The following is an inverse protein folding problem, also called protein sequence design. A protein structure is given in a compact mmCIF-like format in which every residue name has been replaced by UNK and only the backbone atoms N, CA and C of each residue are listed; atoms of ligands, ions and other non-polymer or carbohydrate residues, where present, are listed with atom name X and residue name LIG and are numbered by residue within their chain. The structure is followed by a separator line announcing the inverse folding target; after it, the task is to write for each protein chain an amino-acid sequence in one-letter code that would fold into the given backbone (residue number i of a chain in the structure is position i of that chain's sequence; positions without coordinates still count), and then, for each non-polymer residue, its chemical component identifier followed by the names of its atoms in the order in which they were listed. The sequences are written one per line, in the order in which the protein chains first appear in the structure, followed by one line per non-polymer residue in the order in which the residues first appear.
data_IF_732743263091
#
_entry.id   IF_732743263091
#
_cell.length_a   1.000
_cell.length_b   1.000
_cell.length_c   1.000
_cell.angle_alpha   90.00
_cell.angle_beta   90.00
_cell.angle_gamma   90.00
#
_symmetry.space_group_name_H-M   'P 1'
#
loop_
_entity.id
_entity.type
_entity.pdbx_description
1 polymer ?
#
# COMPACT_ATOMS: atom_id res chain seq x y z
N UNK A 1 21.60 -23.49 -18.11
CA UNK A 1 20.42 -22.93 -17.47
C UNK A 1 21.09 -22.63 -16.45
N UNK A 2 20.95 -20.88 -16.42
CA UNK A 2 21.57 -20.17 -14.96
C UNK A 2 20.45 -19.80 -14.18
N UNK A 3 20.13 -20.55 -13.15
CA UNK A 3 19.31 -20.27 -11.96
C UNK A 3 19.95 -19.23 -11.43
N UNK A 4 19.15 -18.10 -11.03
CA UNK A 4 19.65 -17.07 -10.50
C UNK A 4 19.51 -17.16 -8.87
N UNK A 5 20.32 -18.02 -8.54
CA UNK A 5 19.77 -17.87 -6.94
C UNK A 5 20.04 -16.90 -5.82
N UNK A 6 19.05 -16.30 -5.89
CA UNK A 6 18.39 -14.93 -5.19
C UNK A 6 18.45 -15.20 -3.41
N UNK A 7 19.94 -15.12 -2.62
CA UNK A 7 19.98 -15.49 -1.39
C UNK A 7 19.26 -14.64 -1.02
N UNK A 8 18.76 -13.82 -0.92
CA UNK A 8 18.05 -12.25 -0.94
C UNK A 8 16.82 -11.67 -0.98
N UNK A 9 16.11 -12.34 -1.96
CA UNK A 9 14.99 -12.40 -2.80
C UNK A 9 13.93 -12.54 -1.20
N UNK A 10 13.40 -12.37 -1.03
CA UNK A 10 12.19 -12.49 0.32
C UNK A 10 11.27 -13.32 -0.30
N UNK A 11 11.09 -14.76 -0.12
CA UNK A 11 10.24 -15.71 -0.77
C UNK A 11 8.27 -15.05 -1.15
N UNK A 12 8.54 -14.50 -0.35
CA UNK A 12 6.83 -13.39 -0.41
C UNK A 12 7.33 -12.45 -1.46
N UNK A 13 6.36 -12.69 -2.62
CA UNK A 13 5.60 -11.40 -3.52
C UNK A 13 4.09 -11.23 -3.63
N UNK A 14 3.92 -10.09 -4.06
CA UNK A 14 2.69 -9.66 -4.19
C UNK A 14 1.80 -9.01 -5.35
N UNK A 15 0.90 -9.26 -5.80
CA UNK A 15 0.04 -9.02 -6.55
C UNK A 15 -1.18 -8.29 -6.61
N UNK A 16 -0.89 -7.35 -7.20
CA UNK A 16 -2.29 -5.99 -7.08
C UNK A 16 -3.08 -5.98 -7.97
N UNK A 17 -4.26 -5.89 -8.22
CA UNK A 17 -5.41 -6.21 -8.64
C UNK A 17 -5.89 -4.60 -8.49
N UNK A 18 -6.73 -4.14 -9.67
CA UNK A 18 -7.63 -2.76 -9.73
C UNK A 18 -9.04 -3.80 -9.10
N UNK A 19 -9.56 -3.50 -8.24
CA UNK A 19 -10.74 -3.68 -7.58
C UNK A 19 -12.17 -2.70 -8.07
N UNK A 20 -13.37 -3.50 -8.46
CA UNK A 20 -14.68 -2.58 -8.71
C UNK A 20 -15.40 -2.45 -7.72
N UNK A 21 -15.27 -3.00 -6.55
CA UNK A 21 -15.67 -2.87 -5.27
C UNK A 21 -14.76 -1.47 -4.57
N UNK A 22 -16.16 -0.47 -3.96
CA UNK A 22 -15.21 0.34 -3.29
C UNK A 22 -14.48 0.32 -2.03
N UNK A 23 -15.80 -1.06 -1.31
CA UNK A 23 -14.41 -1.71 -0.26
C UNK A 23 -14.60 -2.75 -0.23
N UNK A 24 -13.61 -3.78 0.50
CA UNK A 24 -13.23 -4.85 0.52
C UNK A 24 -14.42 -5.69 1.26
N UNK A 25 -15.31 -6.95 0.43
CA UNK A 25 -16.37 -7.89 1.22
C UNK A 25 -15.92 -8.17 2.75
N UNK A 26 -14.77 -7.97 3.25
CA UNK A 26 -14.31 -8.56 4.62
C UNK A 26 -15.14 -7.36 5.79
N UNK A 27 -15.53 -6.47 5.54
CA UNK A 27 -15.94 -5.17 6.04
C UNK A 27 -17.61 -5.52 6.25
N UNK A 28 -17.96 -6.64 5.50
CA UNK A 28 -19.82 -6.98 5.33
C UNK A 28 -19.24 -7.85 7.06
N UNK A 29 -18.18 -8.56 7.48
CA UNK A 29 -17.90 -9.74 8.56
C UNK A 29 -17.28 -9.13 9.16
N UNK A 30 -17.63 -9.53 10.77
CA UNK A 30 -16.29 -9.32 11.98
C UNK A 30 -15.49 -10.95 11.90
N UNK A 31 -13.98 -9.94 11.10
CA UNK A 31 -13.37 -11.17 11.37
C UNK A 31 -13.16 -12.04 12.67
N UNK A 32 -12.43 -13.22 12.76
CA UNK A 32 -12.39 -13.82 13.96
C UNK A 32 -11.40 -12.98 14.60
N UNK A 33 -10.22 -12.70 13.70
CA UNK A 33 -8.67 -12.09 13.56
C UNK A 33 -8.01 -11.28 12.86
N UNK A 34 -7.57 -10.01 13.20
CA UNK A 34 -6.85 -9.37 11.79
C UNK A 34 -4.98 -8.69 12.05
N UNK A 35 -4.68 -8.45 10.76
CA UNK A 35 -3.72 -8.60 10.80
C UNK A 35 -3.27 -6.75 12.16
N UNK A 36 -2.39 -6.58 12.32
CA UNK A 36 -1.64 -5.15 12.65
C UNK A 36 -1.65 -4.36 11.94
N UNK A 37 -1.84 -3.46 11.97
CA UNK A 37 -1.84 -1.82 11.60
C UNK A 37 -0.58 -1.69 10.67
N UNK A 38 -0.76 -0.95 9.39
CA UNK A 38 -0.19 -1.23 8.53
C UNK A 38 0.97 -0.01 8.87
N UNK A 39 2.61 -0.78 8.70
CA UNK A 39 3.59 0.08 9.57
C UNK A 39 4.17 1.58 9.08
N UNK A 40 3.95 1.29 7.75
CA UNK A 40 3.82 2.60 6.99
C UNK A 40 3.61 2.84 5.73
N UNK A 41 3.67 3.41 5.10
CA UNK A 41 2.64 4.18 4.06
C UNK A 41 4.21 4.89 3.16
N UNK A 42 5.15 5.07 2.19
CA UNK A 42 5.26 5.95 1.20
C UNK A 42 4.89 5.79 -0.37
N UNK A 43 5.05 6.79 -0.75
CA UNK A 43 4.52 7.02 -2.06
C UNK A 43 5.63 8.05 -2.45
N UNK A 44 6.01 7.96 -4.02
CA UNK A 44 7.03 8.70 -4.85
C UNK A 44 6.07 8.83 -6.20
N UNK A 45 5.51 10.13 -6.78
CA UNK A 45 5.80 10.37 -8.27
C UNK A 45 6.95 9.60 -9.12
N UNK A 46 7.21 8.83 -9.72
CA UNK A 46 7.55 8.50 -10.54
C UNK A 46 8.16 9.09 -11.94
N UNK A 47 8.55 9.82 -12.83
CA UNK A 47 8.67 10.02 -14.03
C UNK A 47 8.23 9.46 -14.83
N UNK A 48 7.54 9.62 -15.92
CA UNK A 48 6.96 8.96 -17.39
C UNK A 48 7.99 8.45 -18.04
N UNK A 49 8.58 7.34 -17.37
CA UNK A 49 8.96 5.90 -17.99
C UNK A 49 8.47 4.70 -18.89
N UNK A 50 8.50 5.09 -20.58
CA UNK A 50 7.99 4.05 -21.50
C UNK A 50 6.18 4.72 -21.71
N UNK A 51 6.10 5.93 -21.16
CA UNK A 51 4.74 6.43 -21.30
C UNK A 51 3.69 6.85 -21.15
N UNK A 52 3.90 6.63 -19.76
CA UNK A 52 2.79 6.85 -18.71
C UNK A 52 3.49 7.46 -17.30
N UNK A 53 3.03 8.30 -16.39
CA UNK A 53 3.56 8.63 -15.12
C UNK A 53 2.63 7.85 -14.04
N UNK A 54 3.76 7.30 -13.29
CA UNK A 54 3.40 6.38 -12.42
C UNK A 54 3.70 6.82 -10.67
N UNK A 55 2.80 5.81 -9.78
CA UNK A 55 3.20 6.55 -8.22
C UNK A 55 4.09 4.86 -7.96
N UNK A 56 4.65 5.01 -7.80
CA UNK A 56 5.27 4.41 -6.51
C UNK A 56 4.91 4.05 -5.34
N UNK A 57 3.94 3.31 -4.72
CA UNK A 57 3.33 2.81 -3.67
C UNK A 57 4.10 2.02 -2.85
N UNK A 58 4.89 2.04 -1.97
CA UNK A 58 5.52 1.42 -0.85
C UNK A 58 5.17 1.39 0.14
N UNK A 59 4.78 0.63 0.71
CA UNK A 59 3.90 -0.31 2.40
C UNK A 59 4.86 -1.30 3.02
N UNK A 60 4.74 -0.69 4.64
CA UNK A 60 5.44 -1.55 5.16
C UNK A 60 4.51 -2.08 5.82
N UNK A 61 4.67 -3.95 6.01
CA UNK A 61 3.85 -4.86 7.32
C UNK A 61 4.80 -4.93 8.24
N UNK A 62 4.02 -5.58 9.83
CA UNK A 62 4.44 -5.71 10.54
C UNK A 62 5.01 -7.36 10.34
N UNK A 63 5.70 -8.09 11.25
CA UNK A 63 6.35 -9.14 11.45
C UNK A 63 5.96 -9.71 13.21
N UNK A 64 4.45 -9.79 13.42
CA UNK A 64 4.39 -10.34 14.61
C UNK A 64 3.23 -11.62 14.38
N UNK A 65 2.54 -11.69 15.47
CA UNK A 65 1.68 -13.16 15.79
C UNK A 65 0.56 -12.85 15.20
N UNK A 66 0.35 -11.65 14.49
CA UNK A 66 -0.92 -11.65 13.95
C UNK A 66 -0.91 -11.38 11.99
N UNK A 67 0.92 -11.81 12.16
CA UNK A 67 0.56 -11.76 10.37
C UNK A 67 -0.16 -12.68 10.02
N UNK A 68 0.14 -14.05 10.71
CA UNK A 68 -1.02 -15.25 10.10
C UNK A 68 -2.18 -14.98 9.42
N UNK A 69 -2.89 -13.54 10.10
CA UNK A 69 -4.30 -13.13 9.44
C UNK A 69 -4.04 -12.43 8.58
N UNK A 70 -3.26 -11.96 7.88
CA UNK A 70 -3.22 -11.11 6.84
C UNK A 70 -3.60 -11.34 5.39
N UNK A 71 -4.24 -11.42 5.09
CA UNK A 71 -5.07 -11.92 3.84
C UNK A 71 -4.10 -10.92 2.20
N UNK A 72 -4.43 -9.65 2.77
CA UNK A 72 -4.19 -9.09 1.60
C UNK A 72 -3.99 -7.58 2.14
N UNK A 73 -3.22 -6.61 1.41
CA UNK A 73 -3.80 -4.96 1.38
C UNK A 73 -4.40 -4.66 0.76
N UNK A 74 -5.28 -3.70 0.85
CA UNK A 74 -6.32 -2.81 0.67
C UNK A 74 -5.31 -1.18 0.13
N UNK A 75 -5.79 -0.86 -1.00
CA UNK A 75 -4.79 0.28 -1.45
C UNK A 75 -5.73 1.02 -1.88
N UNK A 76 -6.41 2.73 -1.50
CA UNK A 76 -6.91 3.20 -3.01
C UNK A 76 -6.31 4.60 -3.04
N UNK A 77 -6.36 4.91 -4.06
CA UNK A 77 -5.88 6.20 -4.67
C UNK A 77 -7.24 7.03 -5.40
N UNK A 78 -7.12 8.39 -4.25
CA UNK A 78 -8.59 9.09 -5.37
C UNK A 78 -9.52 7.64 -5.54
N UNK A 79 -10.34 7.78 -6.33
CA UNK A 79 -11.18 7.03 -6.74
C UNK A 79 -10.96 5.54 -7.07
N UNK A 80 -9.78 4.94 -7.43
CA UNK A 80 -9.35 3.66 -7.75
C UNK A 80 -9.13 3.00 -6.68
N UNK A 81 -9.37 1.87 -6.65
CA UNK A 81 -8.93 0.75 -5.04
C UNK A 81 -8.20 -0.11 -5.72
N UNK A 82 -7.17 -1.16 -5.02
CA UNK A 82 -6.66 -1.75 -5.54
C UNK A 82 -6.33 -2.81 -4.18
N UNK A 83 -6.79 -4.53 -4.73
CA UNK A 83 -6.41 -5.41 -3.59
C UNK A 83 -5.10 -5.92 -4.21
N UNK A 84 -4.07 -5.79 -3.12
CA UNK A 84 -2.94 -6.42 -2.90
C UNK A 84 -2.86 -7.53 -2.13
N UNK A 85 -2.58 -9.03 -2.87
CA UNK A 85 -2.56 -10.23 -2.16
C UNK A 85 -1.28 -10.85 -1.80
N UNK A 86 -0.25 -11.59 -1.07
CA UNK A 86 0.53 -11.73 -0.88
C UNK A 86 0.95 -13.04 -1.37
N UNK A 87 1.67 -13.71 -1.75
CA UNK A 87 2.20 -15.17 -2.52
C UNK A 87 3.50 -15.76 -2.46
N UNK A 88 3.78 -16.71 -1.49
CA UNK A 88 2.69 -17.70 -0.74
C UNK A 88 1.72 -17.27 0.33
N UNK A 89 0.84 -17.34 1.44
CA UNK A 89 0.33 -17.27 2.57
C UNK A 89 1.33 -17.21 3.02
N UNK A 90 1.45 -15.72 4.56
CA UNK A 90 2.57 -15.89 4.87
C UNK A 90 2.30 -17.24 6.45
N UNK A 91 1.61 -18.02 6.40
CA UNK A 91 1.56 -19.05 7.25
C UNK A 91 2.50 -20.04 6.56
N UNK A 92 2.89 -19.59 5.73
CA UNK A 92 3.70 -20.99 4.66
C UNK A 92 5.17 -20.47 4.41
N UNK A 93 5.73 -19.24 4.69
CA UNK A 93 6.49 -19.01 5.34
C UNK A 93 7.68 -18.73 6.01
N UNK A 94 9.20 -18.90 6.06
CA UNK A 94 10.10 -18.80 7.14
C UNK A 94 10.05 -17.09 7.53
N UNK A 95 9.53 -16.65 8.54
CA UNK A 95 10.34 -15.16 8.63
C UNK A 95 10.71 -14.85 9.37
N UNK A 96 11.64 -16.04 10.72
CA UNK A 96 12.09 -15.70 11.44
C UNK A 96 13.24 -14.60 12.01
N UNK A 97 13.35 -13.77 12.66
CA UNK A 97 14.25 -12.72 12.91
C UNK A 97 13.85 -11.39 11.71
N UNK A 98 13.42 -11.37 10.86
CA UNK A 98 12.59 -10.52 10.04
C UNK A 98 11.37 -9.82 11.24
N UNK A 99 11.32 -7.95 11.62
CA UNK A 99 10.59 -7.09 11.88
C UNK A 99 9.80 -6.51 11.26
N UNK A 100 10.32 -6.47 10.18
CA UNK A 100 8.85 -5.53 8.99
C UNK A 100 9.30 -6.44 7.38
N UNK A 101 8.07 -6.40 7.12
CA UNK A 101 8.74 -6.48 5.30
C UNK A 101 8.11 -5.32 4.18
N UNK A 102 8.70 -5.08 3.36
CA UNK A 102 8.42 -3.89 2.76
C UNK A 102 7.93 -4.33 0.97
N UNK A 103 7.43 -3.61 1.06
CA UNK A 103 6.04 -4.39 -0.51
C UNK A 103 6.17 -3.05 -1.52
N UNK A 104 5.61 -3.03 -2.62
CA UNK A 104 5.79 -2.05 -3.57
C UNK A 104 4.46 -2.33 -4.82
N UNK A 105 3.91 -1.99 -5.15
CA UNK A 105 2.91 -1.25 -6.42
C UNK A 105 3.40 -0.25 -7.44
N UNK A 106 3.36 -0.18 -8.47
CA UNK A 106 3.52 0.19 -9.55
C UNK A 106 1.81 1.34 -10.17
N UNK A 107 1.40 1.86 -9.39
CA UNK A 107 -0.12 2.68 -9.72
C UNK A 107 0.18 3.11 -10.90
N UNK A 108 -0.50 3.10 -12.17
CA UNK A 108 -1.10 4.34 -13.47
C UNK A 108 -1.06 5.68 -11.69
N UNK A 109 -0.86 6.80 -12.77
CA UNK A 109 -1.21 8.25 -11.81
C UNK A 109 -1.35 8.97 -13.34
N UNK A 110 -2.79 9.82 -13.28
CA UNK A 110 -3.35 10.88 -14.27
C UNK A 110 -2.21 12.26 -14.14
N UNK A 111 -1.61 13.33 -14.67
CA UNK A 111 -0.89 14.30 -14.71
C UNK A 111 -2.10 15.39 -14.22
N UNK A 112 -1.49 16.16 -13.78
CA UNK A 112 -2.50 17.57 -13.31
C UNK A 112 -3.42 17.25 -11.44
N UNK A 113 -3.78 15.83 -11.51
CA UNK A 113 -4.40 15.44 -9.63
C UNK A 113 -3.63 15.64 -8.76
N UNK A 114 -4.23 16.24 -7.80
CA UNK A 114 -4.38 16.01 -5.83
C UNK A 114 -5.12 14.35 -5.78
N UNK A 115 -3.87 13.50 -5.23
CA UNK A 115 -4.34 12.55 -4.99
C UNK A 115 -4.71 12.58 -3.65
N UNK A 116 -5.99 11.15 -2.93
CA UNK A 116 -5.49 11.22 -1.56
C UNK A 116 -4.85 9.51 -1.37
N UNK A 117 -4.36 9.05 -0.89
CA UNK A 117 -3.93 7.75 -0.90
C UNK A 117 -4.35 7.49 0.27
N UNK A 118 -4.56 5.99 0.61
CA UNK A 118 -4.90 5.68 1.64
C UNK A 118 -4.48 3.86 1.63
N UNK A 119 -3.65 3.33 2.69
CA UNK A 119 -3.82 1.46 2.32
C UNK A 119 -3.85 1.36 3.94
N UNK A 120 -4.57 -0.34 3.89
CA UNK A 120 -4.94 -1.02 5.43
C UNK A 120 -4.79 -2.62 5.21
N UNK A 121 -4.36 -3.05 5.98
CA UNK A 121 -4.41 -4.84 5.97
C UNK A 121 -5.58 -5.45 6.25
N UNK A 122 -5.68 -6.57 5.57
CA UNK A 122 -6.91 -6.80 5.66
C UNK A 122 -6.72 -8.82 6.51
N UNK A 123 -7.68 -9.14 7.07
CA UNK A 123 -9.39 -7.90 7.21
C UNK A 123 -9.06 -6.83 8.50
N UNK A 124 -9.57 -6.05 7.95
CA UNK A 124 -9.74 -5.04 8.79
C UNK A 124 -10.93 -5.38 10.45
N UNK A 125 -10.38 -5.02 11.51
CA UNK A 125 -11.22 -5.25 13.09
C UNK A 125 -12.31 -3.98 13.00
N UNK A 126 -13.01 -5.45 13.98
CA UNK A 126 -14.65 -4.48 14.07
C UNK A 126 -14.73 -2.75 14.22
N UNK A 127 -13.63 -2.34 14.87
CA UNK A 127 -13.84 -0.79 15.89
C UNK A 127 -12.31 -0.32 15.95
N UNK A 128 -11.74 0.83 14.93
CA UNK A 128 -11.04 1.87 15.03
C UNK A 128 -10.41 2.04 13.33
N UNK A 129 -9.14 2.89 13.65
CA UNK A 129 -8.78 3.37 12.57
C UNK A 129 -7.45 2.47 12.04
N UNK A 130 -7.37 2.04 10.93
CA UNK A 130 -6.08 1.47 10.57
C UNK A 130 -5.68 1.49 9.54
N UNK A 131 -5.98 2.94 8.43
CA UNK A 131 -5.34 3.17 7.39
C UNK A 131 -4.06 4.46 7.57
N UNK A 132 -3.49 3.92 7.18
CA UNK A 132 -2.40 4.90 6.55
C UNK A 132 -2.79 5.91 5.35
N UNK A 133 -2.85 7.22 5.38
CA UNK A 133 -2.74 7.59 4.20
C UNK A 133 -1.70 8.92 4.19
N UNK A 134 -1.39 9.56 3.36
CA UNK A 134 -0.44 10.30 1.98
C UNK A 134 -1.68 11.07 1.22
N UNK A 135 -1.36 12.30 0.88
CA UNK A 135 -1.57 13.01 -0.58
C UNK A 135 -0.59 12.94 -0.97
N UNK A 136 -0.74 13.19 -2.71
CA UNK A 136 0.45 13.57 -4.20
C UNK A 136 -0.10 14.53 -4.73
N UNK A 137 0.47 15.24 -5.21
CA UNK A 137 0.58 15.89 -6.17
C UNK A 137 1.19 15.37 -7.50
N UNK A 138 0.43 14.67 -8.56
CA UNK A 138 0.71 14.19 -9.87
C UNK A 138 1.23 15.85 -10.98
N UNK A 139 2.32 15.91 -11.11
CA UNK A 139 3.03 17.53 -11.61
C UNK A 139 1.97 17.08 -13.36
N UNK A 140 1.99 18.04 -13.94
CA UNK A 140 1.68 18.05 -15.38
C UNK A 140 3.13 17.93 -16.46
N UNK A 141 3.52 18.42 -15.93
CA UNK A 141 5.27 18.38 -16.93
C UNK A 141 6.72 17.74 -16.07
N UNK A 142 7.40 16.90 -17.22
CA UNK A 142 7.92 15.96 -16.48
C UNK A 142 9.37 16.94 -16.46
N UNK A 143 9.04 18.35 -16.12
CA UNK A 143 10.63 19.26 -15.68
C UNK A 143 10.19 19.24 -13.92
N UNK A 144 9.38 19.34 -13.74
CA UNK A 144 8.81 19.59 -11.76
C UNK A 144 9.59 18.35 -11.27
N UNK A 145 9.98 17.68 -11.74
CA UNK A 145 10.64 16.47 -10.89
C UNK A 145 11.97 16.38 -10.35
N UNK A 146 12.53 17.42 -9.96
CA UNK A 146 13.88 18.03 -10.08
C UNK A 146 13.95 18.36 -8.51
N UNK A 147 12.97 18.74 -7.98
CA UNK A 147 13.57 19.32 -6.21
C UNK A 147 12.20 19.70 -5.32
N UNK A 148 11.00 18.83 -5.69
CA UNK A 148 9.80 19.48 -5.06
C UNK A 148 9.47 17.79 -4.73
N UNK A 149 9.29 17.42 -2.96
CA UNK A 149 8.37 16.86 -2.47
C UNK A 149 6.96 16.58 -2.93
N UNK A 150 6.82 15.78 -3.50
CA UNK A 150 5.56 15.67 -4.17
C UNK A 150 4.18 15.39 -3.82
N UNK A 151 4.55 14.46 -2.82
CA UNK A 151 3.68 13.55 -1.89
C UNK A 151 3.95 13.74 0.21
N UNK A 152 3.37 14.23 0.48
CA UNK A 152 2.95 14.36 1.89
C UNK A 152 2.24 13.60 2.63
N UNK A 153 2.42 13.71 4.22
CA UNK A 153 2.04 13.09 4.87
C UNK A 153 0.81 13.98 5.60
N UNK A 154 0.08 12.88 5.91
CA UNK A 154 -1.15 14.20 6.38
C UNK A 154 -2.04 13.08 7.73
N UNK A 155 -1.57 13.62 8.93
CA UNK A 155 -2.27 13.00 9.82
C UNK A 155 -3.57 14.02 9.91
N UNK A 156 -4.40 12.98 9.54
CA UNK A 156 -5.98 13.20 9.26
C UNK A 156 -6.64 14.11 10.83
N UNK A 157 -6.02 13.59 12.15
CA UNK A 157 -6.30 13.81 13.24
C UNK A 157 -6.52 15.57 13.65
N UNK A 158 -5.92 16.76 12.13
CA UNK A 158 -6.19 17.66 12.06
C UNK A 158 -7.54 18.28 11.72
N UNK A 159 -8.02 17.04 11.31
CA UNK A 159 -9.59 17.96 10.35
C UNK A 159 -10.82 18.18 11.13
N UNK A 160 -10.20 17.56 12.18
CA UNK A 160 -11.94 17.66 13.58
C UNK A 160 -11.08 19.11 14.36
N UNK A 161 -11.63 20.21 14.12
CA UNK A 161 -11.95 21.24 14.69
C UNK A 161 -11.88 22.49 13.71
N UNK A 162 -13.03 22.72 13.22
CA UNK A 162 -13.46 24.29 12.49
C UNK A 162 -15.15 23.81 11.97
N UNK A 163 -15.72 23.87 12.86
CA UNK A 163 -17.69 23.98 12.72
C UNK A 163 -17.81 24.15 14.51
#
# INVERSE_FOLDING_TARGET
MNTFNCSLCHPQSVTCEESEDVIPPEWMEIPQASPSRLLALKVAVLPEDFGAIRLNISWAINIDESINYLTGTWIRIGDDTYRCRYQPPFGEVDLRGLEQLWFYYLAPAEPGLHLVISAYNLPIPAEGEYSQYTTCNVPFRKYIFKNELLCFYSDISYIKNNN
#
